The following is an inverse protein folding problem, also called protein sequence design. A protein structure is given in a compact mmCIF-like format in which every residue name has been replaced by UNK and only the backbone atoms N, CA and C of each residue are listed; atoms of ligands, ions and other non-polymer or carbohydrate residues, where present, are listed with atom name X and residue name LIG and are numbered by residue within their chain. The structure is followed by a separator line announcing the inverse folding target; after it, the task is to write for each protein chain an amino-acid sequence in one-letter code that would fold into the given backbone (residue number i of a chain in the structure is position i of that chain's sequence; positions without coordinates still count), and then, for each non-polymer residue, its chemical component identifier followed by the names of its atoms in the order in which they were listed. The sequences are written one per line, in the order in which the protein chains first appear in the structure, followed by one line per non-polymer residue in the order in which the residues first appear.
data_IF_503223651697
#
_entry.id   IF_503223651697
#
_cell.length_a   1.000
_cell.length_b   1.000
_cell.length_c   1.000
_cell.angle_alpha   90.00
_cell.angle_beta   90.00
_cell.angle_gamma   90.00
#
_symmetry.space_group_name_H-M   'P 1'
#
loop_
_entity.id
_entity.type
_entity.pdbx_description
1 polymer ?
#
# COMPACT_ATOMS: atom_id res chain seq x y z
N UNK A 1 3.35 -0.92 -4.03
CA UNK A 1 4.05 -1.62 -2.81
C UNK A 1 3.06 -2.91 -2.69
N UNK A 2 1.92 -2.68 -2.67
CA UNK A 2 0.96 -3.90 -2.23
C UNK A 2 0.94 -4.91 -3.01
N UNK A 3 1.06 -4.77 -4.38
CA UNK A 3 1.02 -6.01 -5.03
C UNK A 3 2.43 -6.64 -5.02
N UNK A 4 3.68 -6.01 -4.72
CA UNK A 4 5.11 -6.72 -4.29
C UNK A 4 5.12 -7.52 -3.23
N UNK A 5 3.76 -7.06 -2.37
CA UNK A 5 4.56 -8.11 -1.69
C UNK A 5 3.52 -9.22 -1.15
N UNK A 6 2.16 -8.81 -2.37
CA UNK A 6 1.36 -10.10 -2.42
C UNK A 6 2.10 -11.29 -3.12
N UNK A 7 2.97 -10.96 -4.32
CA UNK A 7 3.37 -11.53 -4.61
C UNK A 7 4.88 -12.28 -4.36
N UNK A 8 5.38 -11.47 -3.41
CA UNK A 8 6.49 -11.92 -2.45
C UNK A 8 6.02 -13.31 -1.20
N UNK A 9 5.12 -12.92 -0.86
CA UNK A 9 4.58 -13.10 0.19
C UNK A 9 3.84 -15.20 -0.37
N UNK A 10 3.21 -14.49 -1.34
CA UNK A 10 2.91 -15.99 -2.02
C UNK A 10 3.80 -16.96 -2.62
N UNK A 11 4.84 -16.19 -2.84
CA UNK A 11 5.68 -17.10 -3.32
C UNK A 11 6.47 -18.25 -2.23
N UNK A 12 6.35 -17.15 -1.26
CA UNK A 12 6.61 -17.87 0.26
C UNK A 12 6.26 -18.77 0.53
N UNK A 13 5.10 -18.50 0.52
CA UNK A 13 3.44 -19.73 1.10
C UNK A 13 4.16 -20.87 0.35
N UNK A 14 4.22 -20.59 -0.91
CA UNK A 14 3.97 -21.85 -2.14
C UNK A 14 5.50 -22.39 -1.42
N UNK A 15 7.04 -21.73 -1.78
CA UNK A 15 8.01 -22.66 -1.47
C UNK A 15 8.17 -23.48 -0.05
N UNK A 16 7.35 -22.89 0.83
CA UNK A 16 7.40 -23.50 1.98
C UNK A 16 6.36 -25.02 1.89
N UNK A 17 5.52 -25.31 0.93
CA UNK A 17 4.44 -26.12 0.28
C UNK A 17 5.18 -26.76 -0.47
N UNK A 18 6.28 -26.70 -1.18
CA UNK A 18 6.72 -27.40 -2.64
C UNK A 18 6.37 -28.79 -2.40
N UNK A 19 6.84 -29.55 -0.91
CA UNK A 19 6.82 -30.66 -0.91
C UNK A 19 5.54 -31.23 -1.30
N UNK A 20 4.42 -30.66 -0.60
CA UNK A 20 3.26 -31.19 -0.97
C UNK A 20 2.80 -31.42 -2.12
N UNK A 21 3.38 -31.18 -3.43
CA UNK A 21 3.17 -31.75 -4.78
C UNK A 21 4.29 -32.52 -5.09
N UNK A 22 5.60 -33.03 -4.47
CA UNK A 22 6.62 -33.58 -4.77
C UNK A 22 7.78 -33.04 -5.18
N UNK A 23 7.48 -31.94 -4.34
CA UNK A 23 8.99 -31.05 -5.31
C UNK A 23 9.90 -30.80 -3.54
N UNK A 24 10.98 -31.38 -3.60
CA UNK A 24 11.86 -31.14 -2.56
C UNK A 24 12.84 -30.33 -1.80
N UNK A 25 12.31 -29.38 -1.82
CA UNK A 25 13.17 -27.73 -1.20
C UNK A 25 13.63 -28.10 0.15
N UNK A 26 15.21 -27.08 0.29
CA UNK A 26 15.95 -27.03 1.37
C UNK A 26 14.83 -26.29 2.37
N UNK A 27 15.51 -25.58 3.51
CA UNK A 27 15.13 -24.57 4.52
C UNK A 27 14.47 -23.51 3.65
N UNK A 28 13.32 -23.25 3.71
CA UNK A 28 13.04 -21.87 3.25
C UNK A 28 12.81 -20.64 4.34
N UNK A 29 13.64 -20.01 4.39
CA UNK A 29 13.96 -18.61 5.07
C UNK A 29 13.23 -17.21 4.87
N UNK A 30 12.26 -16.66 5.44
CA UNK A 30 12.53 -15.16 5.48
C UNK A 30 13.06 -14.62 5.97
N UNK A 31 13.67 -13.64 5.02
CA UNK A 31 14.69 -12.56 4.83
C UNK A 31 13.75 -11.26 4.34
N UNK A 32 12.76 -10.70 5.58
CA UNK A 32 12.16 -9.58 5.43
C UNK A 32 12.51 -8.20 5.38
N UNK A 33 13.75 -8.12 5.65
CA UNK A 33 14.63 -6.64 5.40
C UNK A 33 14.75 -6.45 3.91
N UNK A 34 15.39 -8.23 2.96
CA UNK A 34 15.42 -7.92 2.02
C UNK A 34 13.98 -7.83 0.85
N UNK A 35 13.11 -8.31 1.25
CA UNK A 35 12.09 -8.26 0.52
C UNK A 35 11.55 -6.90 0.66
N UNK A 36 11.46 -6.46 1.55
CA UNK A 36 10.92 -4.91 1.88
C UNK A 36 12.17 -4.42 1.02
N UNK A 37 13.38 -4.02 1.07
CA UNK A 37 14.20 -3.10 -0.55
C UNK A 37 13.77 -3.38 -1.86
N UNK A 38 13.43 -4.98 -1.74
CA UNK A 38 13.30 -4.78 -3.13
C UNK A 38 11.78 -4.20 -3.84
N UNK A 39 11.13 -4.21 -2.94
CA UNK A 39 9.74 -3.54 -2.73
C UNK A 39 9.99 -2.17 -3.03
N UNK A 40 11.04 -1.59 -2.32
CA UNK A 40 10.84 -0.34 -2.53
C UNK A 40 11.76 0.47 -3.71
N UNK A 41 12.73 -0.62 -4.53
CA UNK A 41 13.67 -0.42 -5.33
C UNK A 41 12.35 -0.46 -6.34
N UNK A 42 11.25 -1.27 -6.34
CA UNK A 42 10.11 -1.60 -7.43
C UNK A 42 9.19 0.23 -7.41
N UNK A 43 9.29 0.69 -6.38
CA UNK A 43 8.49 1.80 -6.29
C UNK A 43 9.64 2.90 -6.97
N UNK A 44 10.66 3.23 -6.67
CA UNK A 44 11.33 3.43 -6.92
C UNK A 44 11.57 3.54 -8.14
N UNK A 45 11.91 2.54 -9.14
CA UNK A 45 11.80 2.31 -10.54
C UNK A 45 10.74 2.53 -11.30
N UNK A 46 9.43 2.37 -10.50
CA UNK A 46 8.21 2.74 -11.07
C UNK A 46 7.68 4.47 -11.04
N UNK A 47 8.77 4.78 -10.17
CA UNK A 47 8.49 6.26 -9.77
C UNK A 47 8.86 7.44 -10.76
N UNK A 48 10.62 6.72 -11.07
CA UNK A 48 11.34 6.79 -12.07
C UNK A 48 10.53 7.15 -13.30
N UNK A 49 10.26 5.91 -13.82
CA UNK A 49 9.63 5.86 -15.20
C UNK A 49 8.39 6.85 -15.47
N UNK A 50 7.64 6.94 -14.46
CA UNK A 50 6.69 8.34 -14.47
C UNK A 50 7.38 9.52 -14.73
N UNK A 51 8.15 9.94 -14.25
CA UNK A 51 9.29 11.43 -14.33
C UNK A 51 10.37 11.45 -15.66
N UNK A 52 10.09 10.10 -16.22
CA UNK A 52 10.86 9.82 -17.56
C UNK A 52 9.91 9.67 -18.88
N UNK A 53 8.75 9.51 -18.63
CA UNK A 53 7.73 9.94 -19.36
C UNK A 53 7.08 11.37 -19.54
N UNK A 54 6.97 11.96 -18.32
CA UNK A 54 6.91 13.32 -18.20
C UNK A 54 7.75 14.35 -19.12
N UNK A 55 9.15 14.10 -18.93
CA UNK A 55 9.81 14.40 -20.09
C UNK A 55 10.09 14.13 -21.32
N UNK A 56 9.53 12.51 -21.62
CA UNK A 56 9.50 12.62 -22.87
C UNK A 56 8.25 13.29 -23.92
N UNK A 57 7.48 13.43 -22.96
CA UNK A 57 6.18 13.88 -23.55
C UNK A 57 5.75 15.16 -23.23
N UNK A 58 7.00 15.86 -22.83
CA UNK A 58 7.00 17.21 -22.67
C UNK A 58 6.11 18.02 -21.90
N UNK A 59 5.50 17.31 -20.82
CA UNK A 59 5.01 17.67 -19.69
C UNK A 59 5.66 18.25 -18.84
N UNK A 60 5.52 19.99 -18.27
CA UNK A 60 6.30 19.98 -16.97
C UNK A 60 5.78 19.47 -15.50
N UNK A 61 6.54 19.10 -14.99
CA UNK A 61 6.30 18.68 -13.43
C UNK A 61 6.69 19.22 -12.48
N UNK A 62 6.49 19.86 -11.81
CA UNK A 62 6.04 20.40 -10.15
C UNK A 62 5.95 19.77 -9.31
N UNK A 63 7.15 19.80 -8.74
CA UNK A 63 7.25 19.01 -7.17
C UNK A 63 7.14 20.08 -5.81
N UNK A 64 5.88 19.55 -6.04
CA UNK A 64 5.76 20.43 -4.34
C UNK A 64 3.62 20.30 -3.99
N UNK A 65 3.48 20.85 -3.29
CA UNK A 65 1.80 20.94 -2.49
C UNK A 65 1.30 21.64 -3.44
N UNK A 66 0.38 21.58 -3.99
CA UNK A 66 -0.52 22.52 -5.10
C UNK A 66 -1.62 22.95 -4.31
N UNK A 67 -2.11 24.28 -4.60
CA UNK A 67 -3.55 24.93 -3.99
C UNK A 67 -3.95 25.76 -4.84
N UNK A 68 -5.67 25.98 -4.91
CA UNK A 68 -5.99 27.15 -5.52
C UNK A 68 -5.02 28.39 -4.99
N UNK A 69 -5.32 29.41 -6.22
CA UNK A 69 -5.20 30.81 -5.95
C UNK A 69 -6.60 31.58 -5.95
N UNK A 70 -6.64 31.30 -7.43
CA UNK A 70 -7.82 31.84 -8.02
C UNK A 70 -8.37 30.51 -8.86
N UNK A 71 -9.52 30.83 -9.92
CA UNK A 71 -10.22 29.56 -10.50
C UNK A 71 -8.81 29.36 -11.68
N UNK A 72 -7.85 30.18 -11.78
CA UNK A 72 -7.02 30.03 -12.91
C UNK A 72 -5.90 29.95 -12.77
N UNK A 73 -5.16 29.99 -11.04
CA UNK A 73 -4.13 30.33 -10.24
C UNK A 73 -3.77 29.31 -9.56
N UNK A 74 -2.68 28.26 -9.58
CA UNK A 74 -2.20 27.37 -8.99
C UNK A 74 -0.65 28.09 -8.00
N UNK A 75 -1.25 27.77 -6.81
CA UNK A 75 0.24 27.86 -5.90
C UNK A 75 0.81 26.79 -5.62
N UNK A 76 2.20 26.56 -6.07
CA UNK A 76 3.00 25.28 -5.85
C UNK A 76 3.90 25.67 -4.72
N UNK A 77 3.95 24.76 -3.37
CA UNK A 77 4.73 25.13 -2.59
C UNK A 77 5.83 24.00 -2.27
N UNK A 78 6.62 24.44 -2.76
CA UNK A 78 8.41 23.41 -2.24
C UNK A 78 9.50 23.83 -1.99
N UNK A 79 9.99 23.11 -0.74
CA UNK A 79 11.13 23.82 0.13
C UNK A 79 10.81 25.17 0.80
N UNK A 80 9.71 25.51 1.04
CA UNK A 80 9.50 26.91 1.77
C UNK A 80 9.51 27.87 0.60
N UNK A 81 9.30 27.52 -0.94
CA UNK A 81 9.69 28.30 -1.70
C UNK A 81 8.11 28.26 -2.95
N UNK A 82 7.48 29.64 -3.14
CA UNK A 82 6.12 29.48 -4.01
C UNK A 82 5.96 30.05 -5.16
N UNK A 83 5.94 29.34 -6.36
CA UNK A 83 5.74 29.39 -7.45
C UNK A 83 4.31 29.11 -7.57
N UNK A 84 3.80 30.38 -8.52
CA UNK A 84 2.44 30.43 -9.12
C UNK A 84 2.55 30.25 -10.83
N UNK A 85 1.37 29.42 -11.21
CA UNK A 85 1.53 29.18 -12.65
C UNK A 85 0.38 29.80 -13.18
N UNK A 86 -0.49 29.60 -13.77
CA UNK A 86 -1.86 30.03 -14.66
C UNK A 86 -2.17 28.72 -15.52
N UNK A 87 -3.17 28.56 -15.60
CA UNK A 87 -3.78 27.83 -16.07
C UNK A 87 -5.58 27.33 -16.49
N UNK A 88 -5.72 27.06 -17.62
CA UNK A 88 -7.31 27.46 -18.10
C UNK A 88 -8.13 26.00 -17.63
N UNK A 89 -7.59 25.11 -17.87
CA UNK A 89 -8.23 23.81 -16.83
C UNK A 89 -7.14 22.92 -16.00
N UNK A 90 -8.18 22.24 -14.81
CA UNK A 90 -7.52 21.97 -13.70
C UNK A 90 -7.88 20.69 -13.58
N UNK A 91 -7.10 20.04 -13.64
CA UNK A 91 -8.03 18.54 -13.08
C UNK A 91 -7.62 17.91 -11.32
N UNK A 92 -8.20 17.61 -10.33
CA UNK A 92 -7.88 17.46 -9.07
C UNK A 92 -7.55 15.36 -9.31
N UNK A 93 -6.30 15.03 -9.17
CA UNK A 93 -6.14 14.12 -8.65
C UNK A 93 -5.14 14.05 -7.45
N UNK A 94 -5.60 13.99 -6.59
CA UNK A 94 -4.84 14.31 -5.53
C UNK A 94 -4.38 12.89 -4.71
N UNK A 95 -4.98 12.11 -4.94
CA UNK A 95 -5.72 10.78 -4.50
C UNK A 95 -6.19 10.55 -3.18
N UNK A 96 -5.79 9.67 -1.77
CA UNK A 96 -6.26 9.52 -0.91
C UNK A 96 -5.15 9.16 0.37
N UNK A 97 -5.93 9.58 1.57
CA UNK A 97 -5.33 9.27 2.82
C UNK A 97 -5.87 8.36 3.18
N UNK A 98 -5.46 7.59 4.61
CA UNK A 98 -5.61 6.66 5.31
C UNK A 98 -6.73 7.69 6.58
N UNK A 99 -7.92 7.15 7.09
CA UNK A 99 -8.35 8.02 8.15
C UNK A 99 -8.54 7.15 9.15
N UNK A 100 -8.05 7.71 10.48
CA UNK A 100 -7.90 7.18 11.83
C UNK A 100 -9.82 6.91 12.35
N UNK A 101 -9.73 5.61 12.97
CA UNK A 101 -10.60 5.72 13.82
C UNK A 101 -10.86 6.72 14.93
N UNK A 102 -12.01 7.40 15.38
CA UNK A 102 -12.05 8.05 16.69
C UNK A 102 -11.49 8.02 18.20
N UNK A 103 -10.86 8.46 18.32
CA UNK A 103 -10.20 7.83 19.56
C UNK A 103 -9.05 7.18 19.36
N UNK A 104 -8.54 6.63 18.17
CA UNK A 104 -7.80 5.78 17.94
C UNK A 104 -6.37 6.51 16.71
N UNK A 105 -5.42 7.39 17.02
CA UNK A 105 -5.00 8.30 16.04
C UNK A 105 -3.74 7.18 15.67
N UNK A 106 -3.47 7.06 14.71
CA UNK A 106 -1.78 6.08 14.05
C UNK A 106 -0.69 6.86 14.75
N UNK A 107 0.16 5.56 15.28
CA UNK A 107 0.86 5.96 15.87
C UNK A 107 2.31 5.52 15.03
N UNK A 108 1.85 4.63 13.90
CA UNK A 108 2.74 4.41 12.90
C UNK A 108 4.02 3.18 13.70
N UNK A 109 4.12 3.27 14.74
CA UNK A 109 4.88 1.98 15.49
C UNK A 109 3.71 0.45 16.04
N UNK A 110 2.82 0.78 17.44
CA UNK A 110 1.85 -0.16 17.09
C UNK A 110 0.17 -0.34 16.29
N UNK A 111 -0.26 1.56 16.38
CA UNK A 111 -1.55 1.72 15.62
C UNK A 111 -0.90 2.08 14.39
N UNK A 112 -1.59 1.32 13.05
CA UNK A 112 -0.27 1.44 11.81
C UNK A 112 -1.49 1.60 10.95
N UNK A 113 -1.09 2.72 10.05
CA UNK A 113 -2.02 2.81 8.98
C UNK A 113 -1.90 1.96 7.85
N UNK A 114 -2.73 2.26 7.29
CA UNK A 114 -2.19 1.07 5.60
C UNK A 114 -0.60 1.66 5.25
N UNK A 115 -0.64 2.70 5.16
CA UNK A 115 0.80 3.05 4.86
C UNK A 115 2.32 2.45 6.03
N UNK A 116 1.83 2.41 6.84
CA UNK A 116 2.90 2.07 7.77
C UNK A 116 2.61 0.37 7.97
N UNK A 117 1.53 -0.19 7.40
CA UNK A 117 1.38 -1.20 7.28
C UNK A 117 2.47 -2.17 5.68
N UNK A 118 2.82 -1.37 4.85
CA UNK A 118 3.94 -1.58 4.07
C UNK A 118 4.78 -1.81 4.23
N UNK A 119 5.02 -1.04 5.48
CA UNK A 119 6.26 -0.18 6.03
C UNK A 119 7.28 -1.27 7.39
N UNK A 120 6.60 -2.18 7.33
CA UNK A 120 6.78 -3.01 8.97
C UNK A 120 8.33 -3.53 8.97
N UNK A 121 8.89 -3.16 9.51
CA UNK A 121 10.71 -3.80 9.27
C UNK A 121 10.60 -4.92 10.10
N UNK A 122 10.26 -5.46 11.46
CA UNK A 122 10.00 -6.56 12.13
C UNK A 122 8.74 -7.31 11.93
N UNK A 123 8.79 -8.76 11.67
CA UNK A 123 7.17 -9.44 11.42
C UNK A 123 6.77 -9.37 13.14
N UNK A 124 5.47 -8.86 13.17
CA UNK A 124 4.35 -8.75 13.94
C UNK A 124 4.01 -10.22 14.62
N UNK A 125 4.24 -11.27 15.73
CA UNK A 125 3.81 -11.99 16.45
C UNK A 125 2.32 -12.25 15.99
N UNK A 126 1.49 -11.29 16.12
CA UNK A 126 0.01 -11.12 16.18
C UNK A 126 0.01 -9.57 15.45
N UNK A 127 -1.18 -9.78 14.67
CA UNK A 127 -1.93 -8.37 13.71
C UNK A 127 -3.35 -8.46 14.16
N UNK A 128 -4.00 -7.66 14.62
CA UNK A 128 -5.30 -6.80 14.35
C UNK A 128 -5.56 -6.06 13.57
N UNK A 129 -6.52 -6.55 12.23
CA UNK A 129 -7.05 -5.43 10.72
C UNK A 129 -8.24 -5.29 11.83
N UNK A 130 -8.44 -3.85 11.71
CA UNK A 130 -10.30 -3.21 11.66
C UNK A 130 -10.29 -2.97 10.16
N UNK A 131 -11.39 -3.27 9.85
CA UNK A 131 -12.06 -3.18 8.78
C UNK A 131 -11.67 -4.16 7.70
N UNK A 132 -12.43 -4.80 7.34
CA UNK A 132 -12.45 -6.05 6.14
C UNK A 132 -12.00 -5.91 4.54
N UNK A 133 -12.27 -4.38 4.33
CA UNK A 133 -12.18 -4.22 3.20
C UNK A 133 -11.28 -4.55 2.48
N UNK A 134 -10.62 -4.24 0.89
CA UNK A 134 -9.83 -5.46 0.30
C UNK A 134 -8.22 -4.60 0.59
N UNK A 135 -8.26 -3.26 1.19
CA UNK A 135 -6.95 -3.10 1.45
C UNK A 135 -6.47 -4.16 2.95
N UNK A 136 -7.24 -3.39 3.65
CA UNK A 136 -6.90 -4.79 5.18
C UNK A 136 -6.82 -5.85 4.90
N UNK A 137 -8.06 -6.70 3.36
CA UNK A 137 -7.45 -8.27 3.69
C UNK A 137 -6.26 -8.52 2.44
N UNK A 138 -5.89 -7.67 1.88
CA UNK A 138 -4.36 -7.47 1.23
C UNK A 138 -3.54 -7.42 2.22
N UNK A 139 -3.01 -6.80 2.43
CA UNK A 139 -2.25 -6.75 4.50
C UNK A 139 -2.49 -7.76 5.09
N UNK A 140 -3.86 -7.86 5.63
CA UNK A 140 -3.44 -9.18 6.11
C UNK A 140 -2.87 -10.47 5.79
N UNK A 141 -3.53 -10.87 4.14
CA UNK A 141 -2.87 -11.97 3.46
C UNK A 141 -1.21 -11.69 3.33
N UNK A 142 -1.18 -10.66 3.21
CA UNK A 142 0.97 -10.84 3.00
C UNK A 142 1.26 -11.09 4.42
N UNK A 143 0.85 -10.39 5.73
CA UNK A 143 1.77 -10.70 6.83
C UNK A 143 1.03 -12.44 7.55
N UNK A 144 0.11 -13.17 7.19
CA UNK A 144 -0.16 -13.99 7.62
C UNK A 144 0.40 -14.86 6.88
N UNK A 145 0.37 -15.37 5.92
CA UNK A 145 1.35 -16.09 4.62
C UNK A 145 3.15 -16.17 4.97
N UNK A 146 3.72 -14.65 5.84
CA UNK A 146 4.68 -14.51 6.57
C UNK A 146 5.36 -15.21 7.68
N UNK A 147 3.92 -15.72 8.43
CA UNK A 147 3.72 -16.02 9.40
C UNK A 147 3.53 -15.24 10.99
N UNK A 148 2.54 -14.41 10.51
CA UNK A 148 1.80 -13.64 11.60
C UNK A 148 0.61 -13.77 11.85
N UNK A 149 -0.05 -14.34 12.87
CA UNK A 149 -1.01 -14.45 13.42
C UNK A 149 -1.84 -12.98 13.08
N UNK A 150 -2.83 -13.09 12.03
CA UNK A 150 -3.71 -12.10 11.85
C UNK A 150 -5.13 -12.39 11.97
N UNK A 151 -5.84 -11.45 13.02
CA UNK A 151 -7.26 -11.14 13.19
C UNK A 151 -7.78 -10.10 12.29
N UNK A 152 -9.03 -10.31 11.83
CA UNK A 152 -9.84 -9.36 10.97
C UNK A 152 -11.16 -8.69 12.21
N UNK A 153 -11.35 -7.16 12.03
CA UNK A 153 -12.37 -7.09 12.94
C UNK A 153 -13.22 -6.09 12.07
N UNK A 154 -14.55 -6.36 11.50
CA UNK A 154 -15.41 -6.08 10.75
C UNK A 154 -16.67 -5.52 11.62
N UNK A 155 -17.38 -4.38 11.20
CA UNK A 155 -18.47 -3.87 11.90
C UNK A 155 -19.42 -4.34 11.23
N UNK A 156 -19.66 -4.29 9.78
CA UNK A 156 -20.61 -5.06 9.00
C UNK A 156 -20.58 -6.76 9.40
N UNK A 157 -21.72 -7.37 8.69
CA UNK A 157 -22.18 -8.47 8.54
C UNK A 157 -21.68 -9.52 7.53
N UNK A 158 -20.74 -8.87 6.99
CA UNK A 158 -19.49 -9.50 5.51
C UNK A 158 -18.93 -8.41 5.30
N UNK A 159 -17.53 -9.50 5.23
CA UNK A 159 -16.10 -8.86 4.88
C UNK A 159 -16.47 -7.95 3.45
N UNK A 160 -15.25 -7.17 2.27
CA UNK A 160 -15.48 -6.78 0.97
C UNK A 160 -16.91 -6.09 1.21
N UNK A 161 -17.39 -4.99 1.50
CA UNK A 161 -18.67 -4.19 1.24
C UNK A 161 -18.45 -3.17 0.20
N UNK A 162 -19.50 -3.81 -0.96
CA UNK A 162 -19.80 -3.10 -1.84
C UNK A 162 -19.91 -4.24 -2.82
N UNK A 163 -18.73 -5.60 -2.90
CA UNK A 163 -18.79 -6.37 -3.65
C UNK A 163 -20.09 -7.46 -3.87
N UNK A 164 -19.95 -8.57 -4.68
CA UNK A 164 -21.18 -9.80 -4.90
C UNK A 164 -20.91 -10.27 -3.27
N UNK A 165 -22.12 -10.23 -3.05
CA UNK A 165 -22.51 -11.25 -1.53
C UNK A 165 -21.76 -12.61 -1.71
N UNK A 166 -21.91 -13.07 -3.08
CA UNK A 166 -21.82 -14.77 -3.10
C UNK A 166 -19.58 -14.83 -2.92
N UNK A 167 -19.43 -13.70 -3.87
CA UNK A 167 -17.86 -13.79 -3.69
C UNK A 167 -17.02 -13.08 -2.57
N UNK A 168 -18.05 -12.56 -1.46
CA UNK A 168 -17.38 -11.76 -0.14
C UNK A 168 -17.99 -13.21 0.96
N UNK A 169 -18.54 -14.00 0.50
CA UNK A 169 -19.12 -15.33 1.74
C UNK A 169 -17.89 -16.07 0.78
N UNK A 170 -17.26 -16.60 0.01
CA UNK A 170 -16.61 -17.45 -0.73
C UNK A 170 -14.81 -16.87 -0.13
N UNK A 171 -14.70 -14.99 0.02
CA UNK A 171 -13.59 -14.84 0.99
C UNK A 171 -13.73 -15.15 2.33
N UNK A 172 -14.42 -15.22 2.86
CA UNK A 172 -14.49 -15.37 4.32
C UNK A 172 -13.94 -16.82 4.87
#
# INVERSE_FOLDING_TARGET
PSKNLLNFSENFHKAKNFTNIGIEVGEVKLNLSKMMKNKDKAVADLTKGIEFLFKKNKVTYFKGKGSFKSSNEISILADNKETVIQTDKTIISTGSEPVSIPGIDFDEEKILSSTGALSISKLPKKMIIVGGGYIGLEMGSVWSRLGTQVEVVEYLDHITPGMDTEVSKDFE
#
